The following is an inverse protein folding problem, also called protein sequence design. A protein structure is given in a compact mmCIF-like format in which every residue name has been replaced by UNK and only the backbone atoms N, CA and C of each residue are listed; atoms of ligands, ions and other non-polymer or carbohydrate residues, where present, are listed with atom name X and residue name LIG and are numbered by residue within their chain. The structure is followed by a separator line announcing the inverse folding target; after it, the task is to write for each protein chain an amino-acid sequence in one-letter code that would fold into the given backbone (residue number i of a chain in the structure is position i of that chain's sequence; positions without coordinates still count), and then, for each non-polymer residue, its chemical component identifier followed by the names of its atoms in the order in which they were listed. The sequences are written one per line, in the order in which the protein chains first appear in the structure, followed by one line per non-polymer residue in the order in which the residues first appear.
data_IF_611873885093
#
_entry.id   IF_611873885093
#
_cell.length_a   1.000
_cell.length_b   1.000
_cell.length_c   1.000
_cell.angle_alpha   90.00
_cell.angle_beta   90.00
_cell.angle_gamma   90.00
#
_symmetry.space_group_name_H-M   'P 1'
#
loop_
_entity.id
_entity.type
_entity.pdbx_description
1 polymer ?
#
# COMPACT_ATOMS: atom_id res chain seq x y z
N UNK A 1 -30.76 -26.75 -13.93
CA UNK A 1 -30.43 -26.33 -12.17
C UNK A 1 -29.06 -25.67 -12.14
N UNK A 2 -28.91 -24.72 -11.50
CA UNK A 2 -27.29 -23.68 -11.44
C UNK A 2 -26.96 -24.72 -10.24
N UNK A 3 -25.61 -25.34 -10.90
CA UNK A 3 -24.82 -25.59 -9.95
C UNK A 3 -24.15 -24.68 -8.68
N UNK A 4 -24.88 -24.69 -7.37
CA UNK A 4 -24.34 -24.15 -5.97
C UNK A 4 -22.38 -24.20 -6.22
N UNK A 5 -21.84 -23.42 -6.83
CA UNK A 5 -20.54 -23.21 -6.92
C UNK A 5 -20.33 -22.50 -5.39
N UNK A 6 -19.41 -22.93 -5.23
CA UNK A 6 -18.55 -22.72 -3.52
C UNK A 6 -17.75 -21.28 -3.54
N UNK A 7 -17.49 -20.73 -4.74
CA UNK A 7 -16.90 -19.44 -5.22
C UNK A 7 -18.24 -18.76 -6.48
N UNK A 8 -19.43 -18.49 -5.91
CA UNK A 8 -20.42 -17.98 -7.18
C UNK A 8 -20.28 -16.38 -7.10
N UNK A 9 -19.76 -15.32 -6.45
CA UNK A 9 -19.08 -13.89 -6.61
C UNK A 9 -17.96 -14.05 -7.56
N UNK A 10 -18.29 -12.87 -8.83
CA UNK A 10 -17.26 -12.68 -9.53
C UNK A 10 -16.95 -10.93 -9.24
N UNK A 11 -15.48 -10.86 -9.26
CA UNK A 11 -15.32 -9.60 -8.85
C UNK A 11 -14.37 -9.20 -10.16
N UNK A 12 -14.92 -8.55 -11.03
CA UNK A 12 -14.28 -7.73 -12.47
C UNK A 12 -13.63 -6.29 -11.80
N UNK A 13 -12.01 -6.32 -12.67
CA UNK A 13 -11.56 -5.21 -12.28
C UNK A 13 -10.66 -4.77 -13.45
N UNK A 14 -10.36 -3.34 -14.24
CA UNK A 14 -9.53 -3.19 -15.52
C UNK A 14 -8.22 -3.37 -15.13
N UNK A 15 -7.16 -3.72 -16.16
CA UNK A 15 -6.13 -3.10 -16.12
C UNK A 15 -5.43 -3.02 -17.20
N UNK A 16 -4.11 -2.01 -17.32
CA UNK A 16 -3.46 -1.70 -17.96
C UNK A 16 -2.82 -3.00 -19.17
N UNK A 17 -2.31 -2.70 -20.14
CA UNK A 17 -1.82 -3.68 -20.58
C UNK A 17 -0.50 -4.34 -19.96
N UNK A 18 0.35 -3.52 -19.53
CA UNK A 18 1.39 -3.40 -18.54
C UNK A 18 1.09 -4.33 -17.18
N UNK A 19 -0.14 -3.84 -16.59
CA UNK A 19 -0.12 -4.81 -15.20
C UNK A 19 -0.47 -5.75 -16.01
N UNK A 20 -1.40 -6.13 -16.92
CA UNK A 20 -1.98 -7.53 -17.35
C UNK A 20 -0.94 -8.27 -17.31
N UNK A 21 0.42 -8.31 -18.30
CA UNK A 21 1.76 -8.60 -18.22
C UNK A 21 2.38 -9.36 -17.00
N UNK A 22 2.78 -8.01 -16.09
CA UNK A 22 2.81 -8.42 -14.63
C UNK A 22 1.99 -9.51 -13.81
N UNK A 23 0.80 -9.40 -14.02
CA UNK A 23 -0.14 -10.16 -12.99
C UNK A 23 0.21 -11.43 -13.62
N UNK A 24 0.03 -11.61 -14.97
CA UNK A 24 0.46 -13.21 -15.20
C UNK A 24 2.03 -13.66 -15.11
N UNK A 25 2.60 -12.82 -15.10
CA UNK A 25 3.87 -13.06 -14.72
C UNK A 25 4.15 -13.57 -13.67
N UNK A 26 3.25 -12.62 -12.68
CA UNK A 26 3.57 -13.16 -11.28
C UNK A 26 2.25 -14.35 -10.82
N UNK A 27 1.49 -14.50 -11.35
CA UNK A 27 0.78 -15.68 -11.42
C UNK A 27 2.05 -17.28 -12.05
N UNK A 28 2.32 -16.85 -13.37
CA UNK A 28 3.29 -18.08 -13.51
C UNK A 28 4.16 -18.35 -12.57
N UNK A 29 4.88 -17.86 -12.04
CA UNK A 29 6.11 -17.38 -11.19
C UNK A 29 5.29 -18.37 -9.73
N UNK A 30 4.24 -18.04 -9.17
CA UNK A 30 3.53 -18.62 -8.06
C UNK A 30 2.94 -19.69 -7.99
N UNK A 31 3.32 -20.45 -9.34
CA UNK A 31 2.54 -22.29 -9.42
C UNK A 31 1.29 -22.19 -9.29
N UNK A 32 0.50 -21.12 -8.98
CA UNK A 32 -1.25 -21.31 -8.57
C UNK A 32 -1.61 -21.31 -10.00
N UNK A 33 -3.39 -21.53 -9.52
CA UNK A 33 -4.11 -21.02 -10.49
C UNK A 33 -4.61 -19.52 -10.52
N UNK A 34 -4.55 -18.92 -11.43
CA UNK A 34 -4.86 -17.52 -11.42
C UNK A 34 -5.89 -16.87 -10.21
N UNK A 35 -6.56 -17.73 -10.35
CA UNK A 35 -8.36 -17.66 -8.87
C UNK A 35 -7.37 -17.26 -7.73
N UNK A 36 -6.46 -18.91 -7.92
CA UNK A 36 -6.49 -18.93 -6.01
C UNK A 36 -4.85 -18.01 -6.13
N UNK A 37 -4.46 -17.56 -6.85
CA UNK A 37 -3.32 -16.13 -6.65
C UNK A 37 -3.87 -14.75 -6.60
N UNK A 38 -5.21 -15.08 -7.07
CA UNK A 38 -5.53 -13.29 -6.79
C UNK A 38 -6.55 -13.24 -5.32
N UNK A 39 -7.11 -14.17 -4.82
CA UNK A 39 -7.50 -13.99 -4.01
C UNK A 39 -6.77 -14.46 -2.84
N UNK A 40 -5.22 -15.01 -2.97
CA UNK A 40 -4.15 -14.76 -2.10
C UNK A 40 -3.65 -13.83 -1.99
N UNK A 41 -3.55 -13.05 -2.77
CA UNK A 41 -3.06 -11.78 -3.05
C UNK A 41 -3.95 -10.80 -2.27
N UNK A 42 -4.72 -11.01 -2.52
CA UNK A 42 -6.11 -10.08 -1.82
C UNK A 42 -6.15 -9.84 -0.53
N UNK A 43 -6.13 -11.55 -0.15
CA UNK A 43 -6.89 -11.42 1.50
C UNK A 43 -5.59 -11.66 1.95
N UNK A 44 -4.28 -11.86 2.00
CA UNK A 44 -3.23 -12.02 2.44
C UNK A 44 -2.49 -10.82 2.43
N UNK A 45 -2.51 -10.27 1.89
CA UNK A 45 -1.48 -9.00 1.90
C UNK A 45 -2.17 -7.39 2.91
N UNK A 46 -1.67 -7.63 3.89
CA UNK A 46 -1.79 -6.63 4.78
C UNK A 46 -1.52 -5.70 4.34
N UNK A 47 -2.79 -4.26 3.83
CA UNK A 47 -2.74 -3.08 3.92
C UNK A 47 -2.59 -1.96 5.41
N UNK A 48 -1.78 -1.67 5.62
CA UNK A 48 -1.40 -0.74 6.61
C UNK A 48 -2.34 0.68 6.07
N UNK A 49 -3.19 1.15 6.66
CA UNK A 49 -3.39 2.24 6.32
C UNK A 49 -2.80 3.20 7.56
N UNK A 50 -2.35 4.38 7.74
CA UNK A 50 -1.55 4.77 8.68
C UNK A 50 -2.28 6.27 9.05
N UNK A 51 -3.18 6.26 9.36
CA UNK A 51 -4.06 7.32 9.82
C UNK A 51 -3.10 8.23 10.82
N UNK A 52 -3.37 9.46 10.72
CA UNK A 52 -2.54 10.37 11.18
C UNK A 52 -0.83 10.81 11.25
N UNK A 53 -0.58 9.91 10.23
CA UNK A 53 0.62 9.57 9.71
C UNK A 53 1.62 11.55 9.22
N UNK A 54 0.79 12.12 8.11
CA UNK A 54 0.41 13.31 7.60
C UNK A 54 0.95 14.46 8.97
N UNK A 55 0.08 14.60 10.17
CA UNK A 55 -0.40 15.50 11.02
C UNK A 55 0.89 15.06 12.01
N UNK A 56 2.01 13.43 12.46
CA UNK A 56 2.83 13.57 12.82
C UNK A 56 4.04 14.45 12.38
N UNK A 57 3.98 14.52 11.12
CA UNK A 57 4.96 14.90 10.22
C UNK A 57 5.37 16.31 10.03
N UNK A 58 3.83 16.73 10.13
CA UNK A 58 3.81 18.37 10.40
C UNK A 58 4.09 18.65 12.04
N UNK A 59 3.36 17.90 12.82
CA UNK A 59 4.61 18.56 14.20
C UNK A 59 5.71 18.11 13.79
N UNK A 60 6.10 17.01 13.72
CA UNK A 60 8.15 16.70 13.85
C UNK A 60 9.05 18.07 13.03
N UNK A 61 8.13 18.58 11.40
CA UNK A 61 8.70 19.90 10.93
C UNK A 61 8.65 21.14 11.93
N UNK A 62 7.70 20.89 12.78
CA UNK A 62 7.61 22.06 14.08
C UNK A 62 8.57 22.36 14.59
N UNK A 63 8.90 20.88 15.44
CA UNK A 63 10.03 20.62 16.09
C UNK A 63 11.42 20.87 15.54
N UNK A 64 11.76 20.41 14.92
CA UNK A 64 12.77 20.97 13.44
C UNK A 64 13.21 22.65 13.47
N UNK A 65 11.78 23.10 13.20
CA UNK A 65 12.10 24.22 12.99
C UNK A 65 12.51 25.66 14.16
N UNK A 66 12.12 24.82 15.35
CA UNK A 66 11.79 25.43 16.77
C UNK A 66 13.46 25.11 16.75
N UNK A 67 13.91 23.67 17.18
CA UNK A 67 15.18 23.49 17.21
C UNK A 67 16.21 24.24 16.58
N UNK A 68 16.26 25.00 15.51
CA UNK A 68 17.08 25.37 14.24
C UNK A 68 17.05 26.49 14.73
N UNK A 69 15.41 27.38 15.14
CA UNK A 69 15.74 28.67 15.69
C UNK A 69 16.95 28.80 17.08
N UNK A 70 16.82 27.74 18.00
CA UNK A 70 17.77 27.94 19.28
C UNK A 70 18.56 27.68 18.75
N UNK A 71 19.38 26.49 17.60
CA UNK A 71 20.68 26.44 17.47
C UNK A 71 21.35 27.88 17.12
N UNK A 72 20.34 28.38 16.11
CA UNK A 72 20.87 29.86 15.47
C UNK A 72 21.13 30.69 16.49
N UNK A 73 20.70 31.20 17.35
CA UNK A 73 20.35 32.22 18.67
C UNK A 73 21.49 31.59 19.26
N UNK A 74 22.03 30.60 19.72
CA UNK A 74 23.26 30.34 20.04
C UNK A 74 24.13 30.37 19.63
N UNK A 75 24.44 30.49 18.02
CA UNK A 75 25.38 30.41 16.88
C UNK A 75 25.72 31.70 17.00
N UNK A 76 24.50 33.14 17.12
CA UNK A 76 24.67 34.64 16.97
C UNK A 76 25.38 35.09 18.17
N UNK A 77 25.30 34.38 19.03
CA UNK A 77 25.93 34.36 20.58
C UNK A 77 24.67 35.33 21.39
N UNK A 78 23.20 34.90 21.34
CA UNK A 78 22.01 35.56 21.96
C UNK A 78 21.60 34.17 22.42
#
# INVERSE_FOLDING_TARGET
MSENRKRDKQIKFYVTEKEYKEIKKKVEKSKLKQTDYLIKSALNKKIIVVDGLKEILLELSREGNNLNQIAKKINEGE
#
